data_IF_927849439472
#
_entry.id   IF_927849439472
#
_cell.length_a   1.000
_cell.length_b   1.000
_cell.length_c   1.000
_cell.angle_alpha   90.00
_cell.angle_beta   90.00
_cell.angle_gamma   90.00
#
_symmetry.space_group_name_H-M   'P 1'
#
loop_
_entity.id
_entity.type
_entity.pdbx_description
1 polymer ?
#
# COMPACT_ATOMS: atom_id res chain seq x y z
N UNK A 1 14.33 20.36 -5.88
CA UNK A 1 15.07 19.03 -7.12
C UNK A 1 15.93 18.90 -6.50
N UNK A 2 16.22 17.92 -5.76
CA UNK A 2 17.78 16.85 -6.07
C UNK A 2 17.29 16.56 -7.27
N UNK A 3 19.37 16.57 -7.31
CA UNK A 3 19.94 15.97 -8.98
C UNK A 3 19.26 14.69 -8.36
N UNK A 4 18.57 13.96 -9.28
CA UNK A 4 18.45 12.25 -9.31
C UNK A 4 19.59 11.50 -10.10
N UNK A 5 20.97 11.22 -9.52
CA UNK A 5 21.56 10.79 -10.03
C UNK A 5 21.00 9.65 -11.35
N UNK A 6 20.98 10.09 -12.36
CA UNK A 6 21.03 9.25 -13.74
C UNK A 6 21.40 8.12 -13.82
N UNK A 7 22.89 8.24 -13.13
CA UNK A 7 23.87 6.82 -13.34
C UNK A 7 23.73 5.76 -12.57
N UNK A 8 22.45 5.73 -11.36
CA UNK A 8 22.21 5.18 -10.91
C UNK A 8 21.02 3.95 -10.90
N UNK A 9 20.95 3.41 -12.02
CA UNK A 9 20.17 2.28 -12.68
C UNK A 9 19.49 1.34 -11.72
N UNK A 10 17.99 1.42 -11.40
CA UNK A 10 17.59 0.57 -10.44
C UNK A 10 17.71 -1.03 -11.28
N UNK A 11 18.68 -1.78 -10.94
CA UNK A 11 18.77 -3.13 -10.98
C UNK A 11 17.59 -4.31 -11.24
N UNK A 12 16.55 -3.84 -11.30
CA UNK A 12 15.44 -4.71 -11.07
C UNK A 12 14.43 -5.05 -11.89
N UNK A 13 13.48 -5.70 -12.24
CA UNK A 13 12.45 -5.94 -13.05
C UNK A 13 11.25 -6.96 -12.83
N UNK A 14 10.07 -6.94 -13.05
CA UNK A 14 8.45 -7.85 -12.69
C UNK A 14 8.55 -9.06 -13.92
N UNK A 15 8.88 -9.99 -13.36
CA UNK A 15 8.51 -11.07 -14.54
C UNK A 15 7.03 -11.70 -14.21
N UNK A 16 5.96 -11.60 -15.10
CA UNK A 16 5.16 -12.21 -14.67
C UNK A 16 4.74 -13.69 -14.90
N UNK A 17 4.24 -13.99 -13.38
CA UNK A 17 4.01 -15.51 -13.33
C UNK A 17 2.52 -16.00 -13.61
N UNK A 18 1.80 -15.27 -13.07
CA UNK A 18 0.03 -15.95 -13.57
C UNK A 18 -0.81 -15.36 -12.52
N UNK A 19 -2.10 -15.73 -12.56
CA UNK A 19 -3.46 -15.40 -11.59
C UNK A 19 -3.34 -15.97 -10.25
N UNK A 20 -3.25 -15.77 -9.53
CA UNK A 20 -3.27 -16.93 -8.12
C UNK A 20 -4.89 -16.62 -7.22
N UNK A 21 -5.62 -15.49 -7.33
CA UNK A 21 -6.68 -15.68 -6.98
C UNK A 21 -7.84 -15.33 -7.87
N UNK A 22 -9.05 -15.91 -8.07
CA UNK A 22 -9.92 -15.18 -8.74
C UNK A 22 -11.38 -15.60 -7.88
N UNK A 23 -12.26 -14.17 -7.88
CA UNK A 23 -13.55 -14.47 -7.84
C UNK A 23 -14.03 -15.39 -7.68
N UNK A 24 -14.72 -16.46 -6.51
CA UNK A 24 -15.90 -17.35 -6.50
C UNK A 24 -17.24 -17.08 -6.70
N UNK A 25 -17.98 -17.05 -7.84
CA UNK A 25 -19.04 -16.23 -8.10
C UNK A 25 -19.97 -17.02 -7.09
N UNK A 26 -19.90 -18.46 -6.63
CA UNK A 26 -20.56 -18.49 -5.00
C UNK A 26 -20.40 -18.17 -3.48
N UNK A 27 -19.53 -16.95 -3.52
CA UNK A 27 -19.59 -16.63 -2.47
C UNK A 27 -19.91 -14.93 -2.28
N UNK A 28 -21.15 -14.15 -2.11
CA UNK A 28 -21.45 -12.95 -1.95
C UNK A 28 -20.28 -12.29 -1.38
N UNK A 29 -19.19 -12.21 -0.70
CA UNK A 29 -18.48 -11.80 0.30
C UNK A 29 -17.05 -11.16 -0.70
N UNK A 30 -17.04 -11.73 -2.09
CA UNK A 30 -16.10 -11.45 -3.06
C UNK A 30 -16.73 -11.36 -4.51
N UNK A 31 -18.33 -11.15 -4.64
CA UNK A 31 -18.89 -10.95 -5.66
C UNK A 31 -18.75 -9.81 -6.69
N UNK A 32 -17.92 -8.66 -6.28
CA UNK A 32 -17.40 -7.86 -6.35
C UNK A 32 -15.93 -7.96 -6.75
N UNK A 33 -15.29 -8.63 -6.17
CA UNK A 33 -13.69 -9.23 -6.72
C UNK A 33 -12.93 -9.46 -5.28
N UNK A 34 -11.57 -9.89 -5.89
CA UNK A 34 -10.80 -10.28 -4.70
C UNK A 34 -9.61 -9.67 -5.07
N UNK A 35 -9.28 -8.71 -4.18
CA UNK A 35 -8.25 -7.51 -4.94
C UNK A 35 -6.84 -6.98 -3.57
N UNK A 36 -5.83 -6.24 -4.00
CA UNK A 36 -4.82 -5.41 -3.78
C UNK A 36 -4.73 -6.36 -2.31
N UNK A 37 -3.69 -7.63 -2.63
CA UNK A 37 -3.84 -8.64 -1.30
C UNK A 37 -2.32 -8.09 -0.67
N UNK A 38 -2.48 -8.50 0.65
CA UNK A 38 -1.09 -8.47 1.58
C UNK A 38 -0.47 -9.73 1.86
N UNK A 39 0.79 -10.20 1.78
CA UNK A 39 1.19 -11.27 2.64
C UNK A 39 1.59 -11.72 3.63
N UNK A 40 1.60 -13.08 4.54
CA UNK A 40 2.25 -13.02 5.93
C UNK A 40 2.71 -14.57 5.90
N UNK A 41 4.05 -14.97 6.70
CA UNK A 41 4.53 -15.91 7.06
C UNK A 41 4.10 -16.32 7.94
N UNK A 42 2.91 -16.86 8.37
CA UNK A 42 2.35 -17.54 9.43
C UNK A 42 3.18 -18.06 10.45
N UNK A 43 3.04 -18.19 12.02
CA UNK A 43 3.91 -19.02 13.13
C UNK A 43 4.07 -20.75 12.90
N UNK A 44 2.85 -21.23 12.09
CA UNK A 44 2.68 -22.14 11.58
C UNK A 44 3.45 -23.03 10.34
N UNK A 45 4.41 -21.44 9.60
CA UNK A 45 5.13 -21.83 8.46
C UNK A 45 4.68 -22.00 7.17
N UNK A 46 3.19 -21.94 7.04
CA UNK A 46 2.88 -21.70 5.85
C UNK A 46 2.29 -19.92 5.65
N UNK A 47 2.49 -19.34 4.35
CA UNK A 47 2.32 -18.49 3.44
C UNK A 47 0.99 -17.89 3.36
N UNK A 48 0.52 -17.25 3.97
CA UNK A 48 -0.88 -16.38 3.81
C UNK A 48 -1.14 -15.07 3.06
N UNK A 49 -1.95 -15.13 1.76
CA UNK A 49 -2.91 -13.98 1.29
C UNK A 49 -3.83 -13.38 1.96
N UNK A 50 -4.34 -11.57 2.46
CA UNK A 50 -4.55 -11.35 2.75
C UNK A 50 -5.32 -10.24 1.59
N UNK A 51 -6.60 -11.21 0.94
CA UNK A 51 -6.75 -10.24 -0.05
C UNK A 51 -8.02 -9.40 0.87
N UNK A 52 -8.25 -7.85 0.03
CA UNK A 52 -9.83 -7.39 -0.09
C UNK A 52 -10.54 -8.15 -0.65
N UNK A 53 -11.73 -8.58 -0.20
CA UNK A 53 -12.96 -9.33 -0.69
C UNK A 53 -13.81 -8.20 -1.01
N UNK A 54 -14.76 -7.73 -1.67
CA UNK A 54 -15.21 -6.98 -2.26
C UNK A 54 -17.03 -7.52 -2.43
N UNK A 55 -17.95 -7.43 -1.71
CA UNK A 55 -19.31 -7.82 -1.62
C UNK A 55 -19.64 -7.10 -2.29
N UNK A 56 -21.12 -6.81 -2.84
CA UNK A 56 -21.88 -6.55 -3.72
C UNK A 56 -22.21 -5.28 -3.05
N UNK A 57 -22.30 -3.70 -3.25
CA UNK A 57 -22.40 -2.37 -3.35
C UNK A 57 -20.81 -1.95 -2.38
N UNK A 58 -19.51 -2.61 -3.06
CA UNK A 58 -18.27 -1.67 -2.51
C UNK A 58 -18.63 -2.58 -0.91
N UNK A 59 -18.68 -3.46 -0.28
CA UNK A 59 -18.40 -3.57 0.90
C UNK A 59 -16.99 -4.32 1.23
N UNK A 60 -16.37 -3.78 1.98
CA UNK A 60 -14.90 -4.62 1.73
C UNK A 60 -14.50 -4.99 3.14
N UNK A 61 -13.58 -6.36 3.18
CA UNK A 61 -13.20 -7.26 4.05
C UNK A 61 -11.68 -7.11 4.10
N UNK A 62 -11.21 -7.77 4.67
CA UNK A 62 -9.43 -8.48 4.65
C UNK A 62 -9.82 -10.05 4.70
N UNK A 63 -9.92 -10.74 3.49
CA UNK A 63 -9.63 -12.25 3.84
C UNK A 63 -8.32 -12.78 4.29
N UNK A 64 -8.21 -14.16 4.33
CA UNK A 64 -7.56 -14.92 4.29
C UNK A 64 -7.22 -16.20 3.96
N UNK A 65 -6.65 -16.45 2.95
CA UNK A 65 -6.18 -17.50 2.13
C UNK A 65 -4.89 -18.23 2.64
N UNK A 66 -5.04 -19.22 2.40
CA UNK A 66 -3.14 -20.19 2.27
C UNK A 66 -2.73 -20.12 1.03
N UNK A 67 -1.49 -19.72 0.45
CA UNK A 67 -0.84 -19.80 -0.57
C UNK A 67 -0.52 -21.24 -1.07
N UNK A 68 -0.76 -21.53 -1.82
CA UNK A 68 -0.34 -23.27 -2.68
C UNK A 68 1.11 -22.84 -3.29
N UNK A 69 1.75 -23.38 -3.01
CA UNK A 69 3.11 -23.16 -3.52
C UNK A 69 3.68 -24.89 -4.36
N UNK A 70 4.28 -24.57 -5.57
CA UNK A 70 4.19 -25.61 -6.22
C UNK A 70 5.50 -25.37 -6.92
N UNK A 71 6.54 -26.30 -6.99
CA UNK A 71 8.04 -26.39 -6.99
C UNK A 71 9.00 -24.85 -6.72
N UNK A 72 8.80 -24.35 -5.50
CA UNK A 72 8.80 -22.93 -5.33
C UNK A 72 8.21 -21.43 -5.76
N UNK A 73 6.91 -22.17 -6.54
CA UNK A 73 6.44 -20.68 -7.26
C UNK A 73 4.65 -20.93 -6.57
N UNK A 74 4.06 -19.92 -6.21
CA UNK A 74 2.99 -19.66 -5.86
C UNK A 74 1.81 -19.83 -7.25
N UNK A 75 1.04 -20.55 -7.01
CA UNK A 75 0.11 -21.12 -7.98
C UNK A 75 -1.40 -21.25 -7.49
N UNK A 76 -1.96 -20.54 -6.44
CA UNK A 76 -3.10 -20.83 -6.32
C UNK A 76 -3.57 -20.63 -4.45
N UNK A 77 -4.61 -20.11 -4.12
CA UNK A 77 -4.82 -19.93 -2.77
C UNK A 77 -5.91 -21.07 -2.26
N UNK A 78 -6.11 -21.28 -1.28
CA UNK A 78 -7.24 -22.27 -0.32
C UNK A 78 -7.67 -20.61 0.23
N UNK A 79 -9.79 -20.86 0.35
CA UNK A 79 -9.43 -19.61 1.09
C UNK A 79 -9.92 -20.47 2.55
N UNK A 80 -9.77 -18.90 3.68
CA UNK A 80 -9.75 -19.66 5.29
C UNK A 80 -11.19 -18.48 5.92
N UNK A 81 -11.39 -17.37 5.19
CA UNK A 81 -12.49 -16.99 5.60
C UNK A 81 -12.25 -15.26 5.48
N UNK A 82 -12.32 -14.99 6.48
CA UNK A 82 -11.90 -12.93 6.92
C UNK A 82 -11.33 -13.12 8.16
N UNK A 83 -10.18 -12.10 8.32
CA UNK A 83 -9.98 -11.60 9.32
C UNK A 83 -10.02 -10.37 9.91
N UNK A 84 -10.48 -9.22 9.27
CA UNK A 84 -11.15 -8.08 9.28
C UNK A 84 -12.62 -7.58 8.38
N UNK A 85 -13.51 -7.48 9.33
CA UNK A 85 -15.16 -7.17 9.00
C UNK A 85 -15.17 -5.58 8.84
N UNK A 86 -15.66 -4.86 7.92
CA UNK A 86 -16.41 -3.20 8.72
C UNK A 86 -16.90 -3.24 9.70
N UNK A 87 -16.16 -3.62 10.90
CA UNK A 87 -17.75 -3.55 12.00
C UNK A 87 -17.08 -2.69 13.56
N UNK A 88 -16.14 -1.76 12.61
CA UNK A 88 -16.27 -0.94 13.86
C UNK A 88 -16.98 0.39 13.27
N UNK A 89 -17.15 1.20 13.97
CA UNK A 89 -18.40 2.63 13.74
C UNK A 89 -17.31 3.99 12.62
N UNK A 90 -16.07 3.72 12.80
CA UNK A 90 -14.98 4.31 11.46
C UNK A 90 -14.44 3.40 10.33
N UNK A 91 -14.67 2.33 10.40
CA UNK A 91 -14.77 1.30 9.13
C UNK A 91 -16.12 1.72 8.57
N UNK A 92 -17.33 2.08 8.84
CA UNK A 92 -18.36 2.15 7.86
C UNK A 92 -19.50 3.69 8.07
N UNK A 93 -20.08 4.08 7.07
CA UNK A 93 -21.11 4.94 7.17
C UNK A 93 -22.57 4.56 6.99
N UNK A 94 -23.57 5.24 6.71
CA UNK A 94 -24.71 5.06 6.60
C UNK A 94 -25.13 3.95 5.29
N UNK A 95 -24.53 3.70 4.34
CA UNK A 95 -24.77 2.97 3.03
C UNK A 95 -23.14 2.50 2.26
N UNK A 96 -22.00 3.01 3.15
CA UNK A 96 -21.12 2.31 2.79
C UNK A 96 -20.10 1.59 3.82
N UNK A 97 -18.93 1.17 3.62
CA UNK A 97 -18.11 0.86 4.79
C UNK A 97 -16.92 -0.36 4.39
N UNK A 98 -15.99 -0.76 4.81
CA UNK A 98 -14.73 -1.25 3.84
C UNK A 98 -13.55 -1.23 5.04
N UNK A 99 -12.71 -2.27 4.83
CA UNK A 99 -11.48 -2.54 5.31
C UNK A 99 -10.77 -2.98 4.21
N UNK A 100 -10.02 -1.66 3.58
CA UNK A 100 -9.33 -2.40 2.13
C UNK A 100 -7.79 -2.10 1.77
N UNK A 101 -7.54 -2.27 0.66
CA UNK A 101 -5.87 -2.60 0.74
C UNK A 101 -4.62 -3.09 1.53
N UNK A 102 -5.35 -4.17 2.41
CA UNK A 102 -4.13 -4.32 3.23
C UNK A 102 -2.45 -4.38 2.74
N UNK A 103 -1.46 -4.07 3.69
CA UNK A 103 -0.19 -4.13 3.94
C UNK A 103 0.05 -4.62 4.59
N UNK A 104 1.05 -5.60 4.75
CA UNK A 104 1.69 -6.38 6.19
C UNK A 104 2.92 -6.13 6.00
N UNK A 105 3.27 -5.94 6.81
CA UNK A 105 5.27 -5.69 6.95
C UNK A 105 5.08 -6.31 8.61
N UNK A 106 6.12 -7.44 7.74
CA UNK A 106 7.13 -8.21 9.30
C UNK A 106 8.00 -7.04 9.65
N UNK A 107 7.67 -7.01 10.95
CA UNK A 107 8.86 -6.47 12.15
C UNK A 107 9.75 -6.75 13.29
N UNK A 108 10.69 -7.78 12.82
CA UNK A 108 11.11 -8.49 13.36
C UNK A 108 11.69 -8.22 14.81
N UNK A 109 12.15 -7.08 14.79
CA UNK A 109 12.67 -6.05 15.83
C UNK A 109 11.62 -6.04 17.51
N UNK A 110 10.34 -6.06 16.90
CA UNK A 110 8.53 -6.31 17.92
C UNK A 110 8.43 -7.45 17.77
N UNK A 111 8.79 -8.36 17.08
CA UNK A 111 8.41 -10.04 16.81
C UNK A 111 6.78 -10.21 16.61
N UNK A 112 6.57 -8.54 15.59
CA UNK A 112 4.87 -8.57 14.83
C UNK A 112 5.03 -8.04 13.62
N UNK A 113 3.75 -8.66 13.38
CA UNK A 113 3.33 -8.51 11.71
C UNK A 113 2.50 -6.72 11.93
N UNK A 114 3.19 -6.08 11.00
CA UNK A 114 1.78 -4.93 11.06
C UNK A 114 1.13 -4.82 9.89
N UNK A 115 -0.22 -4.85 10.07
CA UNK A 115 -1.04 -4.49 8.78
C UNK A 115 -1.69 -2.95 8.62
N UNK A 116 -1.27 -2.59 7.54
CA UNK A 116 -1.73 -1.29 7.62
C UNK A 116 -2.94 -1.62 6.45
N UNK A 117 -4.71 -0.99 6.51
CA UNK A 117 -5.49 -0.80 5.81
C UNK A 117 -6.26 0.56 5.60
N UNK A 118 -7.13 0.43 4.83
CA UNK A 118 -7.81 2.12 4.60
C UNK A 118 -9.20 1.41 4.99
N UNK A 119 -9.85 2.14 6.13
CA UNK A 119 -11.02 2.14 6.85
C UNK A 119 -11.85 3.12 5.79
N UNK A 120 -12.70 2.60 5.61
CA UNK A 120 -13.91 3.37 4.87
C UNK A 120 -14.95 3.67 5.46
N UNK A 121 -14.67 4.84 6.21
CA UNK A 121 -15.34 5.18 7.53
C UNK A 121 -16.63 6.47 7.18
N UNK A 122 -17.16 6.88 7.79
CA UNK A 122 -18.17 8.15 7.74
C UNK A 122 -17.51 9.39 7.27
N UNK A 123 -16.62 10.04 7.07
CA UNK A 123 -15.71 10.90 6.45
C UNK A 123 -14.59 10.61 5.09
N UNK A 124 -15.02 9.23 4.48
CA UNK A 124 -14.43 9.13 3.74
C UNK A 124 -12.76 8.05 4.22
N UNK A 125 -11.58 7.67 3.31
CA UNK A 125 -11.12 6.41 3.90
C UNK A 125 -9.69 7.08 4.32
N UNK A 126 -9.70 6.67 5.77
CA UNK A 126 -8.50 7.00 6.87
C UNK A 126 -7.90 5.49 7.01
N UNK A 127 -6.60 5.79 7.07
CA UNK A 127 -5.42 4.57 7.23
C UNK A 127 -5.35 4.16 8.64
N UNK A 128 -5.41 3.00 8.82
CA UNK A 128 -5.60 2.13 10.15
C UNK A 128 -4.87 1.28 10.32
N UNK A 129 -4.21 0.40 11.43
CA UNK A 129 -3.57 -0.28 12.35
C UNK A 129 -4.22 -1.65 12.34
N UNK A 130 -4.12 -3.16 12.08
CA UNK A 130 -4.04 -3.58 13.03
C UNK A 130 -2.25 -5.16 13.04
N UNK A 131 -2.17 -5.64 14.46
CA UNK A 131 -1.18 -6.20 14.81
C UNK A 131 -1.68 -7.76 14.74
N UNK A 132 -0.17 -8.44 14.86
CA UNK A 132 -0.41 -9.86 14.58
C UNK A 132 1.18 -10.72 14.93
N UNK A 133 0.89 -11.57 15.80
CA UNK A 133 2.47 -12.24 16.70
C UNK A 133 2.25 -13.37 15.65
N UNK A 134 1.67 -14.28 15.43
CA UNK A 134 1.21 -15.35 14.86
C UNK A 134 1.13 -15.59 13.43
N UNK A 135 0.79 -14.20 12.41
CA UNK A 135 0.64 -13.99 11.35
C UNK A 135 -0.76 -14.79 10.98
N UNK A 136 -1.89 -15.01 11.75
CA UNK A 136 -3.36 -15.54 11.65
C UNK A 136 -4.15 -14.75 12.22
N UNK A 137 -3.96 -14.38 13.64
CA UNK A 137 -5.10 -13.90 14.23
C UNK A 137 -4.59 -12.18 14.54
N UNK A 138 -5.45 -11.14 14.20
CA UNK A 138 -5.35 -9.91 14.19
C UNK A 138 -6.26 -9.14 15.45
N UNK A 139 -5.19 -8.07 15.78
CA UNK A 139 -5.79 -6.93 16.70
C UNK A 139 -5.44 -5.41 16.25
N UNK A 140 -6.92 -4.83 16.03
CA UNK A 140 -6.75 -3.36 15.69
C UNK A 140 -5.98 -2.66 16.22
N UNK A 141 -5.24 -1.84 16.42
CA UNK A 141 -4.76 -0.66 17.15
C UNK A 141 -5.39 0.36 16.68
N UNK A 142 -6.20 0.54 15.76
CA UNK A 142 -7.33 1.75 15.09
C UNK A 142 -6.69 2.87 14.23
N UNK A 143 -7.27 3.72 14.07
CA UNK A 143 -7.13 4.59 12.98
C UNK A 143 -5.84 5.65 13.24
N UNK A 144 -4.60 5.94 12.03
CA UNK A 144 -3.68 6.58 12.36
C UNK A 144 -4.15 7.77 12.68
N UNK A 145 -3.18 8.48 13.63
CA UNK A 145 -3.53 10.14 13.71
C UNK A 145 -2.02 10.17 13.45
N UNK A 146 -1.61 11.17 12.61
CA UNK A 146 -0.39 12.20 12.43
C UNK A 146 0.06 13.57 13.37
N UNK A 147 0.97 13.31 13.84
CA UNK A 147 1.45 14.39 14.76
C UNK A 147 1.11 15.71 13.66
N UNK A 148 1.05 16.45 14.71
CA UNK A 148 1.21 17.97 13.84
C UNK A 148 2.36 18.19 14.39
N UNK A 149 3.25 18.74 12.85
CA UNK A 149 3.94 19.20 12.55
C UNK A 149 4.03 20.80 12.40
N UNK A 150 4.42 21.47 12.79
CA UNK A 150 4.60 23.34 12.54
C UNK A 150 5.05 23.90 11.43
N UNK A 151 6.24 22.91 10.92
CA UNK A 151 6.98 23.42 9.98
C UNK A 151 6.04 23.13 8.70
N UNK A 152 4.87 22.28 8.94
CA UNK A 152 3.98 22.08 7.98
C UNK A 152 3.05 23.04 7.66
N UNK A 153 2.67 23.57 8.29
CA UNK A 153 1.85 24.65 8.56
C UNK A 153 0.00 23.84 7.92
N UNK A 154 -0.36 22.92 8.48
CA UNK A 154 -1.02 21.69 7.85
C UNK A 154 -1.09 20.63 9.02
N UNK A 155 -2.51 20.21 9.50
CA UNK A 155 -2.76 19.02 9.63
C UNK A 155 -2.87 17.96 8.66
N UNK A 156 -2.26 17.13 8.53
CA UNK A 156 -2.11 15.89 7.58
C UNK A 156 -3.64 15.04 8.17
N UNK A 157 -4.14 14.99 9.08
CA UNK A 157 -5.32 14.60 9.45
C UNK A 157 -6.57 14.73 8.72
N UNK A 158 -6.39 15.83 8.22
CA UNK A 158 -7.60 16.31 7.40
C UNK A 158 -7.86 16.25 6.14
N UNK A 159 -6.78 15.23 5.56
CA UNK A 159 -7.04 14.51 4.12
C UNK A 159 -7.01 12.90 4.71
N UNK A 160 -7.66 12.98 3.54
CA UNK A 160 -7.82 10.88 3.20
C UNK A 160 -6.19 10.89 2.74
N UNK A 161 -6.21 9.45 3.12
CA UNK A 161 -4.91 9.03 3.25
C UNK A 161 -4.74 7.50 2.60
N UNK A 162 -3.75 6.87 1.77
CA UNK A 162 -3.92 5.72 1.76
C UNK A 162 -2.77 5.40 0.91
N UNK A 163 -2.10 3.87 0.80
CA UNK A 163 -1.19 3.44 0.31
C UNK A 163 0.11 3.41 1.82
N UNK A 164 -0.60 3.18 2.90
CA UNK A 164 0.20 3.12 3.89
C UNK A 164 1.27 1.90 3.97
N UNK A 165 2.38 1.94 4.31
CA UNK A 165 3.64 0.47 4.26
C UNK A 165 4.62 1.02 5.21
N UNK A 166 4.86 0.36 6.53
CA UNK A 166 6.06 0.09 7.10
C UNK A 166 7.04 -0.24 6.26
N UNK A 167 8.18 0.26 7.00
CA UNK A 167 9.50 -0.30 6.50
C UNK A 167 9.97 -1.49 7.83
N UNK A 168 10.42 -2.51 7.25
CA UNK A 168 10.69 -3.81 8.13
C UNK A 168 11.41 -3.53 9.45
N UNK A 169 12.44 -2.42 9.10
CA UNK A 169 13.67 -2.65 9.61
C UNK A 169 13.14 -0.98 10.62
N UNK A 170 13.85 -0.60 11.93
CA UNK A 170 14.17 0.94 12.42
C UNK A 170 15.41 1.30 11.12
N UNK A 171 14.62 2.87 11.20
CA UNK A 171 15.62 3.55 10.29
C UNK A 171 15.81 4.71 11.31
N UNK A 172 16.78 5.82 11.32
CA UNK A 172 16.48 7.28 12.02
C UNK A 172 15.59 7.88 11.42
N UNK A 173 15.13 9.00 12.10
CA UNK A 173 14.13 10.50 11.68
C UNK A 173 14.88 11.48 11.12
N UNK A 174 14.95 12.10 10.85
CA UNK A 174 15.35 13.31 9.84
C UNK A 174 16.25 14.64 11.32
N UNK A 175 16.17 14.53 13.09
CA UNK A 175 17.13 14.69 13.83
C UNK A 175 17.77 12.96 13.92
N UNK A 176 18.21 12.30 13.42
CA UNK A 176 18.82 10.88 14.04
C UNK A 176 18.20 10.44 15.39
N UNK A 177 16.58 10.37 15.64
CA UNK A 177 15.83 9.49 16.08
C UNK A 177 15.60 8.01 15.40
N UNK A 178 16.23 7.02 16.41
CA UNK A 178 15.94 5.27 15.66
C UNK A 178 14.59 5.49 15.73
N UNK A 179 13.65 5.19 14.68
CA UNK A 179 12.28 5.17 14.06
C UNK A 179 11.85 3.84 13.66
N UNK A 180 10.74 3.17 13.64
CA UNK A 180 9.67 2.88 12.95
C UNK A 180 9.31 3.92 11.83
N UNK A 181 9.75 3.83 10.70
CA UNK A 181 8.90 4.53 9.55
C UNK A 181 7.73 4.24 8.68
N UNK A 182 6.97 4.89 8.07
CA UNK A 182 5.87 4.06 7.43
C UNK A 182 5.81 5.58 6.14
N UNK A 183 5.77 4.87 5.03
CA UNK A 183 5.19 5.44 3.90
C UNK A 183 3.89 5.63 3.27
N UNK A 184 3.69 6.99 3.17
CA UNK A 184 2.11 6.78 3.41
C UNK A 184 1.77 7.78 1.85
N UNK A 185 0.55 8.09 1.78
CA UNK A 185 -0.10 9.19 0.56
C UNK A 185 -1.40 10.22 0.74
N UNK A 186 -1.22 10.97 1.64
CA UNK A 186 -1.52 12.11 1.46
C UNK A 186 -2.71 12.28 -0.29
N UNK A 187 -3.45 12.42 -0.13
CA UNK A 187 -4.92 12.74 -1.34
C UNK A 187 -4.87 13.86 -1.58
N UNK A 188 -4.28 14.80 -0.88
CA UNK A 188 -5.05 16.36 -0.62
C UNK A 188 -6.04 17.02 -1.30
N UNK A 189 -7.14 16.11 -0.77
CA UNK A 189 -8.50 16.33 -1.16
C UNK A 189 -9.56 16.86 -0.37
N UNK A 190 -10.32 17.40 -0.26
CA UNK A 190 -11.61 17.64 0.32
C UNK A 190 -12.79 17.25 -0.16
N UNK A 191 -12.97 16.78 -1.46
CA UNK A 191 -14.13 15.99 -2.10
C UNK A 191 -14.88 15.67 -0.94
N UNK A 192 -14.58 14.72 -0.13
CA UNK A 192 -15.31 13.80 0.42
C UNK A 192 -16.13 14.37 1.52
N UNK A 193 -15.99 15.84 1.91
CA UNK A 193 -16.49 16.80 3.02
C UNK A 193 -16.57 18.18 2.73
N UNK A 194 -15.68 18.28 1.42
CA UNK A 194 -16.08 20.00 0.98
C UNK A 194 -15.94 20.01 -0.37
N UNK A 195 -16.86 19.56 -1.42
CA UNK A 195 -16.48 19.69 -2.53
C UNK A 195 -16.02 20.89 -3.33
N UNK A 196 -15.50 21.24 -3.82
CA UNK A 196 -14.80 22.12 -4.99
C UNK A 196 -14.26 23.43 -3.83
N UNK A 197 -13.89 23.40 -2.72
CA UNK A 197 -12.39 23.89 -1.88
C UNK A 197 -11.30 23.08 -2.44
N UNK A 198 -10.49 24.11 -2.52
CA UNK A 198 -9.01 23.79 -2.40
C UNK A 198 -7.98 23.16 -0.84
N UNK A 199 -7.05 22.93 -1.04
CA UNK A 199 -7.00 22.11 0.55
C UNK A 199 -6.02 23.03 0.44
N UNK A 200 -5.83 23.24 1.70
CA UNK A 200 -4.08 24.34 2.03
C UNK A 200 -3.26 23.08 1.95
N UNK A 201 -2.00 22.81 1.19
CA UNK A 201 -1.01 22.03 1.05
C UNK A 201 -0.07 22.55 1.79
N UNK A 202 0.72 21.78 2.26
CA UNK A 202 1.93 21.81 3.48
C UNK A 202 2.89 22.90 2.80
N UNK A 203 3.26 23.53 3.65
CA UNK A 203 4.51 24.78 3.35
C UNK A 203 5.96 23.96 2.54
N UNK A 204 5.81 25.01 1.56
CA UNK A 204 6.89 24.21 0.51
C UNK A 204 6.63 23.03 -0.54
N UNK A 205 4.99 22.96 -0.38
CA UNK A 205 4.46 21.67 -1.72
C UNK A 205 3.77 22.59 -2.23
N UNK A 206 3.56 23.02 -3.61
CA UNK A 206 2.71 23.40 -4.46
C UNK A 206 2.04 22.71 -5.48
N UNK A 207 2.30 21.22 -5.28
CA UNK A 207 2.16 20.68 -6.43
C UNK A 207 1.08 19.60 -5.56
N UNK A 208 -0.24 19.68 -5.90
CA UNK A 208 -1.50 18.96 -4.99
C UNK A 208 -1.94 17.57 -5.39
N UNK A 209 -1.19 16.82 -6.49
CA UNK A 209 -1.21 15.28 -6.91
C UNK A 209 -0.93 14.88 -6.08
N UNK A 210 -1.84 13.79 -5.42
CA UNK A 210 -1.11 12.77 -4.81
C UNK A 210 0.29 11.85 -4.68
N UNK A 211 1.10 12.43 -3.88
CA UNK A 211 2.63 11.80 -3.78
C UNK A 211 3.07 11.17 -2.45
N UNK A 212 3.73 10.19 -2.52
CA UNK A 212 4.27 9.62 -1.16
C UNK A 212 4.99 10.58 -0.42
N UNK A 213 4.73 10.14 0.58
CA UNK A 213 5.16 10.70 1.70
C UNK A 213 5.83 9.76 2.53
N UNK A 214 7.22 10.10 4.07
CA UNK A 214 7.16 9.56 4.74
C UNK A 214 7.12 9.81 5.99
N UNK A 215 6.51 8.80 7.19
CA UNK A 215 6.33 9.43 8.22
C UNK A 215 7.03 8.65 9.72
N UNK A 216 7.51 8.66 10.52
CA UNK A 216 8.17 8.33 11.63
C UNK A 216 7.65 8.13 13.36
N UNK A 217 7.85 7.21 13.94
CA UNK A 217 7.94 6.48 15.37
C UNK A 217 9.02 6.54 15.97
N UNK A 218 8.81 7.17 17.01
CA UNK A 218 9.85 6.81 17.70
C UNK A 218 10.04 5.51 18.30
N UNK A 219 11.12 4.53 17.82
CA UNK A 219 11.25 3.34 18.62
C UNK A 219 11.26 2.81 19.90
N UNK A 220 11.60 3.86 20.91
CA UNK A 220 11.34 4.08 22.55
C UNK A 220 10.07 3.68 22.88
N UNK A 221 9.12 4.93 22.08
CA UNK A 221 7.51 4.71 22.52
C UNK A 221 6.87 3.57 21.95
N UNK A 222 7.01 3.04 21.10
CA UNK A 222 6.89 1.72 20.37
C UNK A 222 7.00 0.60 21.49
N UNK A 223 8.64 0.77 21.38
CA UNK A 223 8.61 -0.27 22.42
C UNK A 223 8.27 -0.02 23.90
N UNK A 224 7.29 1.14 24.66
CA UNK A 224 6.92 1.41 25.75
C UNK A 224 5.45 0.97 25.62
N UNK A 225 5.15 1.14 24.15
CA UNK A 225 3.68 1.20 23.78
C UNK A 225 3.51 1.00 22.68
N UNK A 226 3.03 -0.23 22.25
CA UNK A 226 2.84 -0.62 20.82
C UNK A 226 1.87 -0.01 19.76
N UNK A 227 0.85 0.49 20.35
CA UNK A 227 -0.23 1.66 19.97
C UNK A 227 0.06 2.57 19.82
N UNK A 228 1.71 3.68 19.85
CA UNK A 228 2.72 4.43 19.44
C UNK A 228 2.78 4.14 17.75
N UNK A 229 2.68 2.98 17.28
CA UNK A 229 2.90 2.67 15.86
C UNK A 229 1.49 3.29 15.06
N UNK A 230 0.32 3.52 15.66
CA UNK A 230 -0.54 4.55 14.96
C UNK A 230 -0.42 6.00 15.31
N UNK A 231 0.75 6.34 15.77
CA UNK A 231 0.71 8.04 16.37
C UNK A 231 1.89 8.30 15.40
N UNK A 232 2.41 8.44 14.18
CA UNK A 232 3.99 9.25 13.68
C UNK A 232 3.51 10.84 13.73
N UNK A 233 4.72 11.20 13.66
CA UNK A 233 5.20 12.42 14.35
C UNK A 233 5.98 13.54 13.09
N UNK A 234 6.88 12.97 13.02
CA UNK A 234 8.21 13.65 11.71
C UNK A 234 7.61 12.90 10.49
N UNK A 235 7.14 13.97 9.74
CA UNK A 235 7.08 14.00 8.27
C UNK A 235 7.93 14.29 7.49
N UNK A 236 8.07 13.57 6.05
CA UNK A 236 8.95 14.57 4.65
C UNK A 236 8.24 14.08 3.81
N UNK A 237 8.21 14.37 2.51
CA UNK A 237 7.74 14.61 1.31
C UNK A 237 9.05 13.60 0.41
N UNK A 238 8.52 12.85 0.20
CA UNK A 238 9.55 11.48 -0.80
C UNK A 238 9.77 11.96 -2.24
N UNK A 239 8.52 11.88 -3.35
CA UNK A 239 8.15 11.63 -4.01
C UNK A 239 7.10 12.50 -4.77
N UNK A 240 7.12 13.19 -6.22
CA UNK A 240 5.66 13.00 -6.57
C UNK A 240 5.83 12.53 -7.79
N UNK A 241 4.54 12.83 -8.80
CA UNK A 241 4.46 12.15 -10.20
C UNK A 241 5.41 13.22 -10.93
N UNK A 242 6.54 12.41 -11.65
CA UNK A 242 7.54 13.01 -12.32
C UNK A 242 7.66 12.52 -13.69
N UNK A 243 7.63 10.98 -13.89
CA UNK A 243 7.51 10.75 -15.22
C UNK A 243 5.77 10.53 -16.22
N UNK A 244 6.03 10.36 -17.12
CA UNK A 244 5.00 10.30 -17.97
C UNK A 244 3.74 8.99 -17.63
N UNK A 245 4.04 8.43 -17.23
CA UNK A 245 3.06 6.82 -16.88
C UNK A 245 3.05 7.20 -15.57
N UNK A 246 3.30 7.87 -15.06
CA UNK A 246 2.70 8.46 -13.47
C UNK A 246 2.00 9.60 -13.01
N UNK A 247 2.00 10.40 -14.11
CA UNK A 247 1.14 11.80 -14.24
C UNK A 247 0.63 12.66 -13.30
N UNK A 248 -0.64 11.19 -13.13
CA UNK A 248 -1.80 11.77 -12.44
C UNK A 248 -1.63 11.62 -10.69
N UNK A 249 -0.89 10.67 -9.79
CA UNK A 249 -0.85 10.19 -8.77
C UNK A 249 0.22 9.15 -9.02
N UNK A 250 1.12 8.81 -7.62
CA UNK A 250 1.68 7.60 -7.52
C UNK A 250 0.94 7.18 -5.72
N UNK A 251 1.53 6.19 -5.56
CA UNK A 251 1.58 5.83 -4.08
C UNK A 251 2.89 4.48 -3.92
N UNK A 252 3.24 4.18 -2.54
CA UNK A 252 3.53 2.88 -2.75
C UNK A 252 2.96 1.58 -2.77
N UNK A 253 3.23 0.66 -3.09
CA UNK A 253 3.12 -0.39 -3.05
C UNK A 253 3.01 -1.49 -1.76
N UNK A 254 4.15 -2.26 -2.07
CA UNK A 254 3.90 -3.68 -0.97
C UNK A 254 5.44 -3.05 0.14
N UNK A 255 5.96 -3.80 1.39
CA UNK A 255 6.57 -3.21 2.19
C UNK A 255 8.04 -3.00 1.32
N UNK A 256 8.83 -1.80 1.96
CA UNK A 256 9.89 -1.75 1.02
C UNK A 256 11.02 -2.59 1.63
N UNK A 257 11.79 -3.43 0.22
CA UNK A 257 12.58 -4.56 0.73
C UNK A 257 14.23 -3.77 0.63
N UNK A 258 14.76 -4.34 1.98
CA UNK A 258 16.21 -4.54 1.60
C UNK A 258 17.01 -4.88 0.85
N UNK A 259 17.61 -4.23 -0.17
CA UNK A 259 18.88 -4.66 -1.20
C UNK A 259 20.07 -3.82 -0.96
N UNK A 260 21.18 -4.44 -1.77
CA UNK A 260 22.75 -3.76 -1.56
C UNK A 260 22.65 -2.07 -2.16
N UNK A 261 21.50 -1.78 -2.37
CA UNK A 261 21.53 -0.29 -3.36
C UNK A 261 20.91 0.39 -2.72
N UNK A 262 20.40 -0.17 -1.66
CA UNK A 262 19.54 0.54 -0.55
C UNK A 262 18.09 -0.23 0.08
N UNK A 263 16.46 1.02 -0.26
CA UNK A 263 15.17 0.15 -0.45
C UNK A 263 15.01 0.51 -1.35
N UNK A 264 14.49 -0.78 -1.70
CA UNK A 264 13.75 -0.40 -3.10
C UNK A 264 12.12 -0.80 -2.60
N UNK A 265 11.61 0.20 -3.19
CA UNK A 265 10.14 0.34 -2.97
C UNK A 265 9.59 0.43 -4.57
N UNK A 266 8.56 -1.24 -4.47
CA UNK A 266 8.04 -1.07 -5.33
C UNK A 266 6.70 -0.26 -6.24
N UNK A 267 6.22 0.77 -6.38
CA UNK A 267 5.47 1.68 -6.10
C UNK A 267 4.37 1.51 -7.85
N UNK A 268 3.16 2.33 -7.29
CA UNK A 268 2.19 2.45 -8.76
C UNK A 268 2.41 3.65 -9.15
N UNK A 269 2.28 4.05 -10.56
CA UNK A 269 2.00 5.12 -11.27
C UNK A 269 0.75 5.34 -11.94
N UNK A 270 -0.21 6.35 -12.22
CA UNK A 270 -1.39 6.40 -12.65
C UNK A 270 -1.01 7.52 -14.11
N UNK A 271 -2.39 6.92 -14.71
CA UNK A 271 -2.39 8.29 -15.91
C UNK A 271 -3.98 7.87 -16.51
N UNK A 272 -4.26 9.38 -17.21
CA UNK A 272 -5.74 9.05 -17.16
C UNK A 272 -6.53 10.43 -16.74
N UNK A 273 -7.56 10.36 -16.35
CA UNK A 273 -8.38 11.39 -15.74
C UNK A 273 -9.66 10.84 -14.98
N UNK A 274 -9.61 11.31 -14.27
CA UNK A 274 -10.71 11.27 -12.45
C UNK A 274 -11.55 11.91 -12.81
N UNK A 275 -12.97 11.16 -13.11
CA UNK A 275 -14.08 11.65 -13.48
C UNK A 275 -14.83 11.00 -12.24
N UNK A 276 -15.67 12.20 -12.23
CA UNK A 276 -16.79 12.20 -11.14
C UNK A 276 -15.86 11.82 -9.51
N UNK A 277 -16.92 11.39 -8.17
CA UNK A 277 -16.39 11.72 -7.05
C UNK A 277 -15.71 10.63 -6.24
N UNK A 278 -15.16 10.28 -5.63
CA UNK A 278 -14.17 9.59 -5.03
C UNK A 278 -14.75 7.89 -4.57
N UNK A 279 -16.33 7.73 -4.85
CA UNK A 279 -17.13 6.98 -4.73
C UNK A 279 -17.42 6.15 -6.12
N UNK A 280 -17.25 6.70 -7.26
CA UNK A 280 -17.54 6.14 -8.57
C UNK A 280 -16.16 5.82 -8.80
N UNK A 281 -16.31 3.80 -9.36
CA UNK A 281 -14.96 3.51 -10.36
C UNK A 281 -14.96 4.16 -11.55
N UNK A 282 -13.31 4.02 -11.39
CA UNK A 282 -12.69 4.91 -12.27
C UNK A 282 -12.58 4.18 -13.73
N UNK A 283 -13.28 4.47 -15.15
CA UNK A 283 -12.86 3.89 -16.59
C UNK A 283 -11.85 4.36 -17.18
N UNK A 284 -11.32 5.44 -16.54
CA UNK A 284 -10.45 6.48 -17.65
C UNK A 284 -9.48 6.46 -17.32
N UNK A 285 -9.10 5.49 -16.05
CA UNK A 285 -7.17 5.68 -15.39
C UNK A 285 -6.18 4.11 -15.89
N UNK A 286 -4.89 4.22 -15.30
CA UNK A 286 -4.23 3.41 -16.16
C UNK A 286 -3.30 3.09 -14.59
N UNK A 287 -3.06 2.12 -14.45
CA UNK A 287 -2.23 1.84 -13.42
C UNK A 287 -0.94 0.86 -13.79
N UNK A 288 0.19 1.12 -13.50
CA UNK A 288 1.50 0.88 -14.01
C UNK A 288 2.53 0.69 -12.31
N UNK A 289 3.05 -0.38 -12.40
CA UNK A 289 4.22 -0.57 -11.43
C UNK A 289 5.57 0.35 -11.95
N UNK A 290 5.95 0.79 -10.99
CA UNK A 290 7.74 1.10 -10.89
C UNK A 290 8.37 0.82 -10.10
N UNK A 291 9.63 0.95 -9.69
CA UNK A 291 10.32 1.95 -8.68
C UNK A 291 11.08 3.00 -8.06
N UNK A 292 10.95 3.00 -6.75
CA UNK A 292 11.94 3.78 -6.29
C UNK A 292 13.13 3.03 -5.45
N UNK A 293 14.18 3.79 -5.60
CA UNK A 293 15.17 3.12 -4.91
C UNK A 293 15.36 4.22 -3.49
N UNK A 294 15.34 3.95 -2.35
CA UNK A 294 15.53 5.10 -1.16
C UNK A 294 16.67 5.19 -0.59
N UNK A 295 17.33 5.78 -0.36
CA UNK A 295 18.64 5.97 0.28
C UNK A 295 18.70 4.79 2.02
N UNK A 296 19.59 3.78 1.70
CA UNK A 296 19.23 2.72 2.86
C UNK A 296 19.59 3.77 4.44
N UNK A 297 20.28 5.07 4.38
CA UNK A 297 20.49 5.58 5.75
C UNK A 297 19.44 6.58 6.15
N UNK A 298 19.47 7.34 5.28
CA UNK A 298 17.75 8.31 4.67
C UNK A 298 16.59 7.78 4.10
N UNK A 299 15.70 7.20 4.46
CA UNK A 299 14.67 6.66 3.51
C UNK A 299 13.76 7.67 2.89
N UNK A 300 13.84 8.77 3.52
CA UNK A 300 13.33 10.06 2.52
C UNK A 300 13.73 10.81 1.49
N UNK A 301 15.21 10.39 0.98
CA UNK A 301 15.99 10.88 0.12
C UNK A 301 15.94 9.68 -1.29
N UNK A 302 15.48 10.07 -1.91
CA UNK A 302 15.17 8.77 -3.66
C UNK A 302 16.49 9.10 -4.07
N UNK A 303 17.36 7.92 -4.64
CA UNK A 303 18.18 8.03 -5.06
C UNK A 303 18.10 7.38 -6.42
N UNK A 304 17.30 6.37 -6.99
CA UNK A 304 17.09 6.51 -8.05
C UNK A 304 15.48 6.61 -8.17
N UNK A 305 14.84 6.26 -10.12
CA UNK A 305 13.35 6.02 -10.01
C UNK A 305 13.53 5.50 -11.51
N UNK A 306 12.51 4.42 -11.50
CA UNK A 306 12.40 3.87 -13.38
C UNK A 306 11.91 5.00 -13.97
N UNK A 307 12.27 5.39 -15.23
CA UNK A 307 11.67 6.15 -16.17
C UNK A 307 10.39 5.57 -16.58
N UNK A 308 10.70 4.02 -16.66
CA UNK A 308 9.40 3.70 -17.37
C UNK A 308 8.84 2.44 -16.04
N UNK A 309 7.74 2.01 -16.75
CA UNK A 309 7.08 0.76 -15.71
C UNK A 309 7.96 -0.01 -15.66
N UNK A 310 8.04 -1.16 -14.37
CA UNK A 310 8.60 -2.32 -14.87
C UNK A 310 7.31 -3.63 -14.70
N UNK A 311 6.59 -2.69 -15.00
CA UNK A 311 4.60 -3.88 -14.87
C UNK A 311 3.74 -2.93 -15.81
N UNK A 312 3.39 -3.24 -16.93
CA UNK A 312 2.34 -2.24 -17.34
C UNK A 312 1.19 -3.37 -17.69
N UNK A 313 -0.21 -2.83 -17.68
CA UNK A 313 -0.91 -3.97 -17.97
C UNK A 313 -1.13 -4.39 -19.64
N UNK A 314 -1.18 -5.82 -19.55
CA UNK A 314 -1.14 -6.77 -21.15
C UNK A 314 -1.64 -7.67 -21.12
N UNK A 315 -2.53 -8.53 -19.92
CA UNK A 315 -3.33 -10.03 -19.76
C UNK A 315 -4.86 -9.12 -20.48
N UNK A 316 -5.81 -9.83 -20.31
CA UNK A 316 -7.05 -10.20 -20.76
C UNK A 316 -7.25 -9.61 -18.86
N UNK A 317 -6.62 -10.29 -17.91
CA UNK A 317 -6.96 -10.64 -17.03
C UNK A 317 -6.74 -9.00 -16.58
N UNK A 318 -5.56 -8.32 -16.74
CA UNK A 318 -5.41 -6.79 -15.89
C UNK A 318 -6.19 -5.50 -16.83
N UNK A 319 -6.56 -5.98 -18.10
CA UNK A 319 -7.12 -5.11 -19.09
C UNK A 319 -8.56 -4.61 -19.29
N UNK A 320 -9.56 -5.81 -18.41
CA UNK A 320 -10.53 -5.72 -18.03
C UNK A 320 -11.16 -6.04 -16.62
N UNK A 321 -12.01 -5.53 -16.45
CA UNK A 321 -12.37 -5.84 -14.77
C UNK A 321 -13.38 -4.68 -14.91
N UNK A 322 -13.94 -4.51 -12.79
CA UNK A 322 -14.07 -3.39 -12.85
C UNK A 322 -13.75 -2.01 -12.85
N UNK A 323 -12.11 -2.10 -12.97
CA UNK A 323 -11.15 -1.08 -13.51
C UNK A 323 -10.34 -1.26 -14.30
N UNK A 324 -10.74 -1.17 -15.83
CA UNK A 324 -9.77 -1.96 -16.74
C UNK A 324 -8.52 -0.91 -16.48
N UNK A 325 -7.52 -2.07 -17.39
CA UNK A 325 -6.06 -1.37 -17.20
C UNK A 325 -5.77 -0.97 -15.95
N UNK A 326 -5.28 -2.04 -15.06
CA UNK A 326 -4.11 -1.84 -13.46
C UNK A 326 -4.23 -3.42 -13.14
N UNK A 327 -2.65 -2.77 -12.88
CA UNK A 327 -1.34 -3.51 -12.22
C UNK A 327 -1.16 -2.83 -11.23
N UNK A 328 -1.91 -3.34 -9.85
CA UNK A 328 -1.59 -3.14 -8.70
C UNK A 328 -0.51 -3.46 -7.52
N UNK A 329 0.51 -3.35 -7.45
CA UNK A 329 1.34 -4.36 -6.31
C UNK A 329 1.41 -3.65 -4.89
N UNK A 330 1.11 -4.77 -4.52
CA UNK A 330 0.74 -4.72 -3.12
C UNK A 330 1.24 -5.74 -1.69
N UNK A 331 1.63 -6.72 -1.94
CA UNK A 331 2.68 -7.45 -1.23
C UNK A 331 3.84 -8.00 -2.08
N UNK A 332 5.21 -8.00 -0.95
CA UNK A 332 6.03 -9.00 -1.76
C UNK A 332 6.67 -9.89 -0.07
N UNK A 333 6.73 -10.74 -1.03
CA UNK A 333 7.36 -12.11 -0.40
C UNK A 333 8.75 -12.99 -0.87
N UNK A 334 9.25 -13.37 -0.10
CA UNK A 334 10.75 -14.71 -0.17
C UNK A 334 10.12 -15.55 0.10
N UNK A 335 9.93 -16.69 -1.27
CA UNK A 335 9.68 -17.79 -1.14
C UNK A 335 11.06 -18.23 -1.82
N UNK A 336 11.54 -19.87 -0.87
CA UNK A 336 12.83 -19.78 -1.21
C UNK A 336 13.60 -18.95 -1.41
N UNK A 337 14.86 -18.63 -2.55
CA UNK A 337 15.50 -17.66 -2.83
C UNK A 337 14.92 -16.48 -3.96
N UNK A 338 13.73 -16.65 -4.20
CA UNK A 338 13.33 -16.01 -4.95
C UNK A 338 12.40 -14.92 -4.54
N UNK A 339 11.56 -13.55 -4.76
CA UNK A 339 10.54 -12.67 -4.33
C UNK A 339 9.89 -12.24 -5.44
N UNK A 340 8.26 -12.77 -4.84
CA UNK A 340 7.49 -12.47 -5.67
C UNK A 340 6.37 -11.41 -5.12
N UNK A 341 6.19 -10.88 -6.15
CA UNK A 341 5.43 -9.57 -5.45
C UNK A 341 3.59 -9.77 -6.46
N UNK A 342 2.88 -9.63 -5.78
CA UNK A 342 1.33 -10.29 -5.54
C UNK A 342 0.80 -8.85 -5.73
N UNK A 343 -0.11 -8.70 -7.10
CA UNK A 343 -0.65 -7.66 -7.49
C UNK A 343 -2.07 -7.74 -7.51
N UNK A 344 -3.53 -6.64 -7.63
CA UNK A 344 -4.17 -6.64 -8.21
C UNK A 344 -4.24 -6.36 -9.19
N UNK A 345 -5.02 -7.25 -10.31
CA UNK A 345 -5.38 -6.91 -11.41
C UNK A 345 -6.68 -6.74 -12.15
N UNK A 346 -7.10 -5.35 -12.57
CA UNK A 346 -8.08 -4.65 -13.19
C UNK A 346 -9.29 -4.42 -11.84
N UNK A 347 -9.03 -4.31 -10.87
CA UNK A 347 -9.92 -4.33 -10.04
C UNK A 347 -11.00 -5.63 -9.81
N UNK A 348 -9.99 -6.50 -10.50
CA UNK A 348 -11.27 -7.83 -10.13
C UNK A 348 -10.54 -9.52 -9.56
N UNK A 349 -9.30 -9.10 -9.90
CA UNK A 349 -8.74 -10.46 -9.43
C UNK A 349 -6.88 -10.27 -8.82
N UNK A 350 -6.46 -11.33 -8.73
CA UNK A 350 -5.05 -11.04 -7.66
C UNK A 350 -4.25 -11.81 -8.86
N UNK A 351 -2.86 -11.29 -9.27
CA UNK A 351 -1.63 -12.08 -9.72
C UNK A 351 -0.59 -12.12 -9.36
N UNK A 352 0.62 -12.57 -9.42
CA UNK A 352 1.71 -13.01 -9.17
C UNK A 352 3.15 -12.32 -10.08
N UNK A 353 3.79 -11.48 -9.49
CA UNK A 353 5.12 -11.46 -10.95
C UNK A 353 6.34 -11.94 -9.87
N UNK A 354 7.62 -12.32 -10.44
CA UNK A 354 8.67 -12.53 -9.94
C UNK A 354 9.80 -11.10 -10.11
N UNK A 355 10.22 -10.82 -8.77
CA UNK A 355 11.09 -9.71 -8.84
C UNK A 355 12.58 -10.24 -9.23
N UNK A 356 13.14 -9.99 -10.07
CA UNK A 356 14.51 -10.03 -10.80
C UNK A 356 15.98 -9.48 -11.14
N UNK A 357 16.69 -9.42 -10.59
CA UNK A 357 17.67 -8.67 -10.35
C UNK A 357 18.45 -9.03 -11.99
N UNK A 358 18.80 -7.87 -12.74
CA UNK A 358 19.17 -7.71 -14.20
C UNK A 358 20.74 -7.52 -13.83
#
# INVERSE_FOLDING_TARGET
MTDIDTQTAIPYALERIGVIMRPDPARPEEADGVLNPATCWGSDGQLYLYPRLVAAGNVSRVGRARVVIEDGVPTGVERLGSVLEPDRGWEHGSAHGGVEDPRITSIPSLGLSVMTYVAFGPLGPKPALAVSRDGIEWSRLGPIQFGYDDALDTDLNLFPNKDVVFFPDVVPDPNGVPSYALLHRPMWDFSFVRPGEAPPLPTGIVDDRASVWISYVPAADVVADVSALARPRTHRFVAGPEFAWEQLKIGAGPAPLRTPEGWLVVHHGVTGTVVGGAFVPQSNVRYEAGALLLDAADPSRVLARTPEPLLVPETAEETAGTVANVVFPTAIEKIGDAHFVFYGMADSQIGVARLVRR
#
